data_IF_850206765767
#
_entry.id   IF_850206765767
#
_cell.length_a   1.000
_cell.length_b   1.000
_cell.length_c   1.000
_cell.angle_alpha   90.00
_cell.angle_beta   90.00
_cell.angle_gamma   90.00
#
_symmetry.space_group_name_H-M   'P 1'
#
loop_
_entity.id
_entity.type
_entity.pdbx_description
1 polymer ?
#
# COMPACT_ATOMS: atom_id res chain seq x y z
N UNK A 1 24.24 11.71 2.69
CA UNK A 1 23.98 12.91 3.95
C UNK A 1 25.06 13.78 4.70
N UNK A 2 24.98 15.07 4.23
CA UNK A 2 26.40 15.67 5.13
C UNK A 2 25.21 16.48 5.97
N UNK A 3 25.93 16.50 7.31
CA UNK A 3 25.49 17.81 8.45
C UNK A 3 25.96 19.05 7.85
N UNK A 4 27.13 19.29 7.48
CA UNK A 4 28.27 20.41 6.87
C UNK A 4 27.08 20.79 5.37
N UNK A 5 26.70 20.08 4.92
CA UNK A 5 25.60 20.60 3.64
C UNK A 5 24.31 21.11 3.72
N UNK A 6 23.67 20.38 5.05
CA UNK A 6 22.59 20.93 5.80
C UNK A 6 21.22 20.18 5.06
N UNK A 7 21.75 19.26 4.03
CA UNK A 7 20.93 17.90 3.32
C UNK A 7 20.58 16.90 4.43
N UNK A 8 20.91 16.68 5.56
CA UNK A 8 20.27 15.97 6.44
C UNK A 8 18.56 16.07 6.55
N UNK A 9 17.67 15.00 6.51
CA UNK A 9 16.60 14.69 7.09
C UNK A 9 16.59 13.93 7.88
N UNK A 10 16.11 14.76 9.36
CA UNK A 10 16.10 14.09 10.91
C UNK A 10 15.14 12.74 10.66
N UNK A 11 14.74 11.63 11.11
CA UNK A 11 13.78 10.98 11.24
C UNK A 11 12.32 11.04 12.00
N UNK A 12 12.50 12.05 13.21
CA UNK A 12 11.73 12.82 13.71
C UNK A 12 11.07 13.70 13.02
N UNK A 13 11.83 14.61 12.15
CA UNK A 13 11.36 15.17 12.12
C UNK A 13 10.07 14.90 10.56
N UNK A 14 10.13 13.43 10.17
CA UNK A 14 9.84 13.15 9.53
C UNK A 14 8.45 12.80 10.00
N UNK A 15 8.20 12.10 10.96
CA UNK A 15 7.16 11.48 11.77
C UNK A 15 6.65 12.56 12.56
N UNK A 16 6.37 13.44 13.16
CA UNK A 16 6.36 14.56 14.10
C UNK A 16 5.63 15.66 13.03
N UNK A 17 6.61 15.90 12.03
CA UNK A 17 6.82 17.29 11.32
C UNK A 17 7.77 18.04 11.81
N UNK A 18 8.14 18.77 11.30
CA UNK A 18 8.92 20.11 11.26
C UNK A 18 8.31 21.71 12.35
N UNK A 19 8.94 22.43 12.35
CA UNK A 19 8.67 23.58 12.92
C UNK A 19 7.83 24.47 12.44
N UNK A 20 7.60 24.34 11.15
CA UNK A 20 6.68 24.72 10.21
C UNK A 20 6.16 23.41 9.06
N UNK A 21 4.88 23.37 9.71
CA UNK A 21 4.31 21.93 9.56
C UNK A 21 3.63 22.55 8.23
N UNK A 22 3.26 23.64 7.35
CA UNK A 22 3.18 23.75 5.81
C UNK A 22 4.15 23.65 5.38
N UNK A 23 5.96 23.56 5.68
CA UNK A 23 6.68 22.99 5.03
C UNK A 23 7.08 21.77 5.42
N UNK A 24 6.93 20.99 6.63
CA UNK A 24 7.42 19.90 7.21
C UNK A 24 6.45 19.08 7.70
N UNK A 25 5.24 18.61 7.35
CA UNK A 25 4.41 17.91 8.11
C UNK A 25 4.95 16.88 8.43
N UNK A 26 3.94 16.41 9.64
CA UNK A 26 4.51 15.11 10.17
C UNK A 26 3.54 13.80 8.85
N UNK A 27 4.35 13.01 8.54
CA UNK A 27 4.10 12.47 7.54
C UNK A 27 3.68 10.47 8.32
N UNK A 28 4.07 10.44 9.66
CA UNK A 28 4.21 9.25 10.41
C UNK A 28 5.41 8.47 10.28
N UNK A 29 5.37 7.20 11.01
CA UNK A 29 6.40 6.25 11.06
C UNK A 29 6.12 5.41 9.97
N UNK A 30 4.43 4.95 9.94
CA UNK A 30 4.98 4.12 8.25
C UNK A 30 5.23 4.37 7.25
N UNK A 31 4.82 6.07 6.74
CA UNK A 31 5.27 6.17 5.76
C UNK A 31 6.67 6.41 5.66
N UNK A 32 7.33 6.84 6.08
CA UNK A 32 8.70 6.72 6.69
C UNK A 32 9.19 5.03 6.29
N UNK A 33 8.41 3.88 7.01
CA UNK A 33 9.03 2.34 6.46
C UNK A 33 8.70 2.23 5.20
N UNK A 34 7.42 2.79 5.31
CA UNK A 34 6.94 3.10 3.07
C UNK A 34 7.87 2.85 2.78
N UNK A 35 8.51 4.37 2.68
CA UNK A 35 9.52 4.88 1.79
C UNK A 35 11.13 3.96 1.71
N UNK A 36 11.33 3.10 2.95
CA UNK A 36 12.47 1.91 3.13
C UNK A 36 11.99 1.07 2.87
N UNK A 37 11.01 0.48 2.53
CA UNK A 37 10.66 -0.21 1.75
C UNK A 37 10.10 -0.13 0.44
N UNK A 38 10.24 0.83 -0.16
CA UNK A 38 10.34 1.30 -1.70
C UNK A 38 11.47 1.54 -2.15
N UNK A 39 13.30 1.76 -1.77
CA UNK A 39 14.04 1.62 -2.12
C UNK A 39 15.20 0.33 -2.21
N UNK A 40 15.81 0.36 -3.75
CA UNK A 40 16.78 0.11 -3.58
C UNK A 40 17.91 -0.07 -2.79
N UNK A 41 18.42 -0.90 -1.56
CA UNK A 41 19.16 -0.25 -0.50
C UNK A 41 20.97 -0.67 -0.93
N UNK A 42 20.63 -1.62 -2.49
CA UNK A 42 21.91 -1.52 -2.85
C UNK A 42 22.97 -0.51 -3.38
N UNK A 43 22.27 0.47 -2.86
CA UNK A 43 22.92 1.94 -3.63
C UNK A 43 22.67 3.29 -2.91
N UNK A 44 23.26 3.88 -3.37
CA UNK A 44 22.74 5.40 -2.78
C UNK A 44 21.30 5.47 -3.13
N UNK A 45 20.45 6.09 -1.79
CA UNK A 45 18.84 6.13 -1.67
C UNK A 45 18.57 7.57 -1.82
N UNK A 46 17.27 8.12 -2.50
CA UNK A 46 17.04 9.73 -2.58
C UNK A 46 16.24 9.36 -1.45
N UNK A 47 16.07 10.53 -0.42
CA UNK A 47 14.78 11.07 0.44
C UNK A 47 14.96 12.57 0.11
N UNK A 48 13.54 12.91 0.26
CA UNK A 48 13.63 14.60 0.32
C UNK A 48 12.01 15.31 0.38
N UNK A 49 11.43 16.04 0.62
CA UNK A 49 10.25 16.25 0.69
C UNK A 49 8.91 16.03 -0.28
N UNK A 50 9.34 15.64 -1.68
CA UNK A 50 8.68 15.61 -2.65
C UNK A 50 8.26 14.08 -2.61
N UNK A 51 9.49 13.27 -2.12
CA UNK A 51 9.26 11.49 -2.28
C UNK A 51 9.17 11.39 -1.05
N UNK A 52 8.55 12.17 0.14
CA UNK A 52 7.58 11.57 1.43
C UNK A 52 6.30 12.23 1.18
N UNK A 53 6.05 13.22 0.50
CA UNK A 53 4.52 13.65 -0.14
C UNK A 53 3.86 12.27 -1.01
N UNK A 54 5.02 12.32 -2.25
CA UNK A 54 4.36 10.95 -3.21
C UNK A 54 4.46 9.69 -1.97
N UNK A 55 5.15 9.44 -1.11
CA UNK A 55 5.20 7.79 -0.06
C UNK A 55 3.87 8.66 0.54
N UNK A 56 3.34 9.80 1.29
CA UNK A 56 2.09 9.79 1.65
C UNK A 56 0.57 9.71 0.80
N UNK A 57 0.97 9.71 -0.17
CA UNK A 57 -0.34 9.76 -1.67
C UNK A 57 -0.84 8.39 -1.25
N UNK A 58 0.63 7.25 -1.70
CA UNK A 58 0.55 6.17 -1.99
C UNK A 58 -0.08 4.80 -0.49
N UNK A 59 1.02 5.18 0.38
CA UNK A 59 0.11 5.06 1.79
C UNK A 59 -1.07 5.60 2.03
N UNK A 60 -1.90 6.31 1.83
CA UNK A 60 -3.66 6.89 1.43
C UNK A 60 -4.28 6.13 0.70
N UNK A 61 -3.78 5.96 -0.65
CA UNK A 61 -4.65 5.30 -1.30
C UNK A 61 -4.82 3.53 -0.82
N UNK A 62 -3.29 3.14 -0.37
CA UNK A 62 -3.42 1.70 0.10
C UNK A 62 -4.27 1.75 1.04
N UNK A 63 -4.34 2.88 2.48
CA UNK A 63 -5.11 2.32 3.54
C UNK A 63 -6.73 3.12 3.12
N UNK A 64 -7.01 3.63 2.23
CA UNK A 64 -8.26 4.08 1.44
C UNK A 64 -8.83 2.48 0.87
N UNK A 65 -8.05 1.74 0.08
CA UNK A 65 -8.61 0.26 -0.79
C UNK A 65 -8.66 -0.44 1.05
N UNK A 66 -7.86 -0.73 2.27
CA UNK A 66 -7.93 -1.54 3.15
C UNK A 66 -9.33 -0.82 3.87
N UNK A 67 -9.64 0.39 3.61
CA UNK A 67 -10.84 0.55 4.98
C UNK A 67 -12.23 0.11 3.41
N UNK A 68 -12.19 0.47 2.31
CA UNK A 68 -13.13 -0.10 1.35
C UNK A 68 -13.51 -1.56 1.95
N UNK A 69 -12.65 -2.46 1.44
CA UNK A 69 -12.53 -3.52 1.64
C UNK A 69 -13.14 -3.85 3.00
N UNK A 70 -12.47 -3.57 4.24
CA UNK A 70 -13.31 -3.48 5.95
C UNK A 70 -14.80 -2.73 5.79
N UNK A 71 -15.03 -2.27 5.45
CA UNK A 71 -16.06 -0.98 5.32
C UNK A 71 -17.48 -2.46 4.20
N UNK A 72 -17.21 -2.98 3.39
CA UNK A 72 -17.66 -3.99 2.86
C UNK A 72 -18.26 -5.09 3.48
N UNK A 73 -17.50 -5.33 4.87
CA UNK A 73 -18.31 -6.41 5.68
C UNK A 73 -18.61 -6.40 6.84
N UNK A 74 -19.14 -5.36 7.12
CA UNK A 74 -20.03 -4.46 7.88
C UNK A 74 -21.34 -5.27 8.43
N UNK A 75 -21.81 -6.05 7.57
CA UNK A 75 -22.85 -6.84 7.69
C UNK A 75 -22.62 -8.41 7.41
N UNK A 76 -21.55 -8.85 6.93
CA UNK A 76 -20.84 -9.99 6.51
C UNK A 76 -21.06 -10.91 8.26
N UNK A 77 -21.09 -11.79 7.81
CA UNK A 77 -20.94 -12.93 9.24
C UNK A 77 -20.50 -14.37 8.69
N UNK A 78 -19.77 -14.98 9.08
CA UNK A 78 -19.42 -16.33 8.27
C UNK A 78 -20.27 -17.36 7.78
N UNK A 79 -21.57 -17.48 8.17
CA UNK A 79 -22.10 -18.53 7.44
C UNK A 79 -22.87 -17.86 5.96
N UNK A 80 -22.38 -16.77 5.65
CA UNK A 80 -22.55 -15.66 4.67
C UNK A 80 -21.35 -16.52 3.55
N UNK A 81 -20.72 -17.26 4.11
CA UNK A 81 -19.22 -17.63 3.11
C UNK A 81 -20.01 -18.58 1.81
N UNK A 82 -19.23 -18.40 0.69
CA UNK A 82 -19.39 -18.83 -0.34
C UNK A 82 -18.71 -19.95 -0.65
N UNK A 83 -18.97 -21.06 -1.37
CA UNK A 83 -17.77 -21.57 -1.57
C UNK A 83 -17.37 -21.69 -3.03
N UNK A 84 -16.07 -21.74 -3.09
CA UNK A 84 -15.17 -21.20 -4.50
C UNK A 84 -15.69 -21.63 -5.51
N UNK A 85 -16.18 -22.27 -5.33
CA UNK A 85 -17.10 -23.13 -7.33
C UNK A 85 -18.21 -22.57 -7.35
N UNK A 86 -19.19 -21.89 -6.59
CA UNK A 86 -19.52 -21.13 -6.36
C UNK A 86 -19.81 -19.33 -6.60
N UNK A 87 -18.57 -19.23 -6.17
CA UNK A 87 -18.06 -17.62 -6.51
C UNK A 87 -18.00 -17.36 -8.30
N UNK A 88 -18.67 -16.17 -8.17
CA UNK A 88 -18.50 -15.62 -9.45
C UNK A 88 -16.94 -15.49 -10.04
N UNK A 89 -17.13 -15.54 -11.63
CA UNK A 89 -16.20 -15.35 -12.18
C UNK A 89 -14.79 -14.49 -11.62
N UNK A 90 -15.40 -13.48 -11.57
CA UNK A 90 -14.46 -12.52 -11.38
C UNK A 90 -14.03 -12.25 -9.50
N UNK A 91 -14.76 -12.78 -8.48
CA UNK A 91 -14.13 -12.83 -7.23
C UNK A 91 -12.94 -13.76 -7.66
N UNK A 92 -13.59 -15.15 -8.01
CA UNK A 92 -12.60 -16.30 -8.22
C UNK A 92 -10.97 -15.71 -8.91
N UNK A 93 -11.09 -14.74 -9.75
CA UNK A 93 -9.82 -13.98 -10.59
C UNK A 93 -9.27 -13.25 -9.74
N UNK A 94 -9.57 -12.46 -8.37
CA UNK A 94 -8.99 -11.50 -7.57
C UNK A 94 -8.65 -12.50 -6.86
N UNK A 95 -9.04 -13.63 -6.43
CA UNK A 95 -8.89 -14.73 -5.66
C UNK A 95 -6.70 -15.58 -6.16
N UNK A 96 -7.03 -15.78 -7.92
CA UNK A 96 -6.34 -16.04 -7.94
C UNK A 96 -4.68 -14.58 -8.01
N UNK A 97 -5.43 -13.74 -8.55
CA UNK A 97 -4.20 -12.37 -8.28
C UNK A 97 -3.63 -12.29 -6.89
N UNK A 98 -4.56 -12.14 -5.99
CA UNK A 98 -4.15 -12.38 -4.49
C UNK A 98 -2.89 -13.89 -4.25
N UNK A 99 -3.57 -14.53 -4.84
CA UNK A 99 -2.35 -15.97 -4.66
C UNK A 99 -1.03 -15.69 -5.19
N UNK A 100 -1.05 -14.93 -6.34
CA UNK A 100 0.04 -14.89 -7.17
C UNK A 100 0.75 -13.32 -6.40
N UNK A 101 0.38 -12.96 -5.90
CA UNK A 101 0.84 -11.71 -5.10
C UNK A 101 1.28 -12.03 -3.93
N UNK A 102 0.51 -12.92 -3.08
CA UNK A 102 1.35 -14.07 -1.61
C UNK A 102 2.55 -14.47 -2.51
N UNK A 103 2.56 -15.18 -3.56
CA UNK A 103 3.83 -16.48 -3.72
C UNK A 103 5.05 -15.04 -4.04
N UNK A 104 4.27 -14.54 -4.61
CA UNK A 104 5.33 -13.05 -4.79
C UNK A 104 6.27 -12.52 -4.00
N UNK A 105 5.28 -12.35 -2.95
CA UNK A 105 5.92 -11.63 -1.91
C UNK A 105 6.44 -12.15 -0.79
N UNK A 106 5.97 -13.62 -0.42
CA UNK A 106 7.24 -14.97 -0.08
C UNK A 106 8.68 -14.61 -0.75
N UNK A 107 8.71 -14.96 -2.13
CA UNK A 107 9.62 -15.44 -2.62
C UNK A 107 10.72 -13.89 -2.48
N UNK A 108 10.23 -12.77 -2.55
CA UNK A 108 10.58 -11.71 -2.66
C UNK A 108 11.18 -11.34 -1.07
N UNK A 109 10.16 -11.60 0.16
CA UNK A 109 11.13 -11.90 1.62
C UNK A 109 12.02 -12.43 1.74
N UNK A 110 11.95 -13.68 1.13
CA UNK A 110 13.30 -14.83 1.35
C UNK A 110 14.71 -14.43 0.60
N UNK A 111 14.66 -13.23 -0.67
CA UNK A 111 15.36 -12.77 -1.09
C UNK A 111 15.84 -11.24 -0.91
N UNK A 112 15.15 -10.67 0.29
CA UNK A 112 15.35 -9.81 0.85
C UNK A 112 15.29 -8.30 -0.08
N UNK A 113 14.35 -8.74 -1.16
CA UNK A 113 13.61 -7.89 -2.38
C UNK A 113 12.61 -6.80 -2.10
N UNK A 114 12.68 -5.95 -0.50
CA UNK A 114 11.70 -5.16 -0.36
C UNK A 114 11.08 -4.56 -1.03
N UNK A 115 11.78 -3.58 -1.99
CA UNK A 115 11.27 -2.65 -3.37
C UNK A 115 10.34 -3.50 -4.33
N UNK A 116 10.90 -5.04 -4.55
CA UNK A 116 9.84 -5.36 -5.40
C UNK A 116 8.21 -5.82 -4.64
N UNK A 117 8.22 -6.27 -3.39
CA UNK A 117 7.18 -6.39 -2.80
C UNK A 117 6.33 -5.21 -2.56
N UNK A 118 6.71 -3.33 -2.09
CA UNK A 118 6.25 -2.31 -2.65
C UNK A 118 5.87 -2.33 -4.04
N UNK A 119 6.14 -2.91 -4.91
CA UNK A 119 5.66 -2.60 -6.35
C UNK A 119 4.94 -3.73 -6.75
N UNK A 120 4.99 -5.02 -6.23
CA UNK A 120 3.61 -6.01 -5.99
C UNK A 120 2.45 -5.29 -5.50
N UNK A 121 2.41 -5.05 -4.00
CA UNK A 121 1.19 -4.55 -3.11
C UNK A 121 0.65 -3.23 -4.12
N UNK A 122 1.46 -2.24 -4.38
CA UNK A 122 1.25 -1.11 -5.29
C UNK A 122 0.58 -1.40 -6.57
N UNK A 123 1.00 -2.25 -7.48
CA UNK A 123 0.51 -2.83 -8.63
C UNK A 123 -1.03 -3.48 -8.42
N UNK A 124 -1.22 -4.36 -7.07
CA UNK A 124 -2.49 -4.85 -6.94
C UNK A 124 -3.59 -3.97 -6.36
N UNK A 125 -3.39 -2.95 -5.58
CA UNK A 125 -4.10 -2.11 -4.27
C UNK A 125 -4.53 -1.63 -5.57
N UNK A 126 -3.65 -0.88 -6.42
CA UNK A 126 -4.17 -0.06 -7.64
C UNK A 126 -4.84 -0.39 -9.03
N UNK A 127 -4.05 -1.59 -9.32
CA UNK A 127 -4.90 -1.86 -10.91
C UNK A 127 -5.67 -2.96 -10.47
N UNK A 128 -5.25 -4.15 -9.75
CA UNK A 128 -5.84 -5.37 -9.88
C UNK A 128 -7.48 -5.14 -8.71
N UNK A 129 -6.82 -4.30 -7.82
CA UNK A 129 -8.81 -4.04 -6.64
C UNK A 129 -9.37 -2.89 -7.17
N UNK A 130 -8.60 -2.07 -7.19
CA UNK A 130 -8.96 -0.06 -7.13
C UNK A 130 -9.75 0.16 -8.45
N UNK A 131 -8.51 -0.25 -9.75
CA UNK A 131 -9.51 0.08 -10.76
C UNK A 131 -10.27 -0.78 -11.77
N UNK A 132 -9.98 -2.47 -10.99
CA UNK A 132 -10.85 -3.17 -11.83
C UNK A 132 -11.98 -4.21 -10.92
N UNK A 133 -11.97 -4.49 -9.92
CA UNK A 133 -12.42 -5.65 -8.99
C UNK A 133 -13.64 -5.03 -8.35
N UNK A 134 -12.96 -3.37 -7.74
CA UNK A 134 -14.10 -3.10 -6.93
C UNK A 134 -15.25 -2.24 -7.68
N UNK A 135 -14.73 -1.86 -9.25
CA UNK A 135 -15.64 -1.29 -9.82
C UNK A 135 -16.40 -2.17 -10.48
N UNK A 136 -16.05 -3.54 -10.47
CA UNK A 136 -17.52 -4.37 -11.24
C UNK A 136 -17.82 -4.56 -9.51
N UNK A 137 -17.57 -4.90 -8.64
CA UNK A 137 -18.16 -5.39 -7.83
C UNK A 137 -19.44 -4.61 -7.03
N UNK A 138 -18.71 -3.44 -7.29
CA UNK A 138 -19.73 -1.91 -6.56
C UNK A 138 -21.13 -2.47 -6.83
N UNK A 139 -21.77 -2.65 -7.75
CA UNK A 139 -23.43 -3.15 -8.18
C UNK A 139 -23.95 -4.26 -7.50
N UNK A 140 -22.72 -4.90 -6.99
CA UNK A 140 -23.51 -6.02 -5.83
C UNK A 140 -23.38 -5.72 -4.74
N UNK A 141 -22.11 -4.96 -4.56
CA UNK A 141 -21.90 -4.65 -3.20
C UNK A 141 -23.49 -3.41 -2.52
N UNK A 142 -23.38 -2.83 -3.23
CA UNK A 142 -24.41 -1.74 -2.99
C UNK A 142 -25.95 -1.73 -3.19
N UNK A 143 -26.34 -2.55 -4.34
CA UNK A 143 -28.17 -2.65 -4.83
C UNK A 143 -28.33 -4.40 -4.49
N UNK A 144 -27.62 -5.55 -4.15
CA UNK A 144 -27.69 -6.68 -4.06
C UNK A 144 -28.30 -7.49 -5.42
#
# INVERSE_FOLDING_TARGET
MSKSQGNVVDPYTVIEGGKNQKEAPGYGADVLRLWVSSVDYTGDVMIGPQVLRQMSDIYRKLRGTLRYLLGNLHDWRADDSVSYNDLPRIDRHALFQLENVVRNIKESYENYQFFKIFQIIQRFVIVDLSNFYFDVAKDRLYVG
#
